data_IF_658658778350
#
_entry.id   IF_658658778350
#
_cell.length_a   1.000
_cell.length_b   1.000
_cell.length_c   1.000
_cell.angle_alpha   90.00
_cell.angle_beta   90.00
_cell.angle_gamma   90.00
#
_symmetry.space_group_name_H-M   'P 1'
#
loop_
_entity.id
_entity.type
_entity.pdbx_description
1 polymer ?
#
# COMPACT_ATOMS: atom_id res chain seq x y z
N UNK A 1 13.16 -12.12 11.19
CA UNK A 1 13.50 -10.90 10.35
C UNK A 1 12.42 -9.44 10.91
N UNK A 2 11.58 -9.12 10.44
CA UNK A 2 10.57 -8.14 11.21
C UNK A 2 11.52 -7.69 12.31
N UNK A 3 10.96 -8.78 13.53
CA UNK A 3 11.60 -8.32 15.11
C UNK A 3 13.26 -8.54 14.99
N UNK A 4 14.15 -9.33 14.58
CA UNK A 4 14.80 -8.57 14.23
C UNK A 4 15.31 -7.41 13.74
N UNK A 5 14.58 -6.86 12.56
CA UNK A 5 15.11 -5.51 12.29
C UNK A 5 14.58 -4.61 13.00
N UNK A 6 13.82 -4.85 14.52
CA UNK A 6 13.24 -3.48 15.27
C UNK A 6 14.28 -3.83 16.46
N UNK A 7 14.36 -5.18 16.57
CA UNK A 7 15.56 -4.82 18.31
C UNK A 7 16.87 -4.40 17.73
N UNK A 8 17.53 -4.64 16.66
CA UNK A 8 18.33 -3.79 15.92
C UNK A 8 18.44 -2.30 15.93
N UNK A 9 17.18 -2.06 15.17
CA UNK A 9 16.98 -0.18 15.17
C UNK A 9 16.32 0.42 16.66
N UNK A 10 16.09 -0.28 17.56
CA UNK A 10 16.36 -0.10 18.77
C UNK A 10 17.29 0.15 19.67
N UNK A 11 17.98 -0.88 19.42
CA UNK A 11 19.62 -1.20 20.06
C UNK A 11 20.18 0.07 19.46
N UNK A 12 20.41 -0.32 17.89
CA UNK A 12 21.65 1.37 17.36
C UNK A 12 20.89 2.51 17.90
N UNK A 13 20.15 3.08 18.06
CA UNK A 13 19.40 4.24 18.68
C UNK A 13 19.53 4.59 19.97
N UNK A 14 19.50 3.37 20.77
CA UNK A 14 19.43 3.83 22.21
C UNK A 14 20.88 3.99 22.75
N UNK A 15 21.69 3.20 22.03
CA UNK A 15 22.96 3.05 22.37
C UNK A 15 24.37 4.03 21.80
N UNK A 16 23.61 4.61 20.81
CA UNK A 16 24.77 5.37 19.97
C UNK A 16 26.03 4.75 19.28
N UNK A 17 26.29 3.75 18.88
CA UNK A 17 27.32 2.37 18.96
C UNK A 17 28.45 2.88 19.67
N UNK A 18 28.56 3.07 20.85
CA UNK A 18 30.04 3.61 21.74
C UNK A 18 30.84 2.40 21.36
N UNK A 19 31.63 2.49 19.75
CA UNK A 19 32.66 1.69 19.67
C UNK A 19 33.50 1.16 21.24
N UNK A 20 33.78 1.68 22.07
CA UNK A 20 34.23 1.80 23.16
C UNK A 20 33.44 0.98 24.21
N UNK A 21 32.47 0.61 23.93
CA UNK A 21 31.64 -0.63 24.97
C UNK A 21 32.18 -1.79 25.02
N UNK A 22 32.37 -2.19 26.03
CA UNK A 22 32.78 -3.31 26.97
C UNK A 22 32.08 -4.70 26.10
N UNK A 23 32.14 -5.56 25.39
CA UNK A 23 31.66 -6.91 25.68
C UNK A 23 32.26 -7.84 26.16
N UNK A 24 31.27 -8.22 27.47
CA UNK A 24 31.99 -10.00 28.28
C UNK A 24 31.43 -10.71 27.41
N UNK A 25 32.69 -11.34 27.25
CA UNK A 25 33.06 -12.64 26.54
C UNK A 25 33.29 -13.63 27.45
N UNK A 26 33.19 -14.94 27.51
CA UNK A 26 33.80 -16.16 28.04
C UNK A 26 35.60 -16.15 27.84
N UNK A 27 36.22 -15.90 29.03
CA UNK A 27 37.32 -15.62 28.78
C UNK A 27 38.23 -14.46 28.75
N UNK A 28 37.71 -13.49 28.49
CA UNK A 28 38.17 -11.87 28.24
C UNK A 28 37.28 -10.71 28.04
N UNK A 29 37.79 -9.57 28.01
CA UNK A 29 36.47 -8.63 27.89
C UNK A 29 37.40 -7.57 26.87
N UNK A 30 36.35 -7.43 25.61
CA UNK A 30 36.87 -6.66 24.77
C UNK A 30 36.11 -5.47 24.47
N UNK A 31 36.37 -4.55 23.94
CA UNK A 31 35.83 -3.56 23.02
C UNK A 31 35.02 -3.91 21.90
N UNK A 32 33.91 -3.22 21.34
CA UNK A 32 33.03 -3.48 20.58
C UNK A 32 33.53 -3.11 19.19
N UNK A 33 34.42 -2.43 19.32
CA UNK A 33 34.96 -1.93 18.25
C UNK A 33 36.28 -3.53 17.83
N UNK A 34 36.85 -3.81 18.87
CA UNK A 34 37.73 -5.15 18.69
C UNK A 34 36.94 -5.93 17.95
N UNK A 35 35.81 -6.46 19.10
CA UNK A 35 34.82 -7.40 18.70
C UNK A 35 34.22 -7.39 17.02
N UNK A 36 34.58 -6.16 16.33
CA UNK A 36 33.72 -5.69 14.99
C UNK A 36 34.76 -6.57 13.95
N UNK A 37 36.09 -5.83 14.26
CA UNK A 37 37.30 -5.72 13.86
C UNK A 37 37.26 -4.45 12.91
N UNK A 38 37.03 -3.31 12.96
CA UNK A 38 36.54 -2.14 12.54
C UNK A 38 38.08 -1.17 12.06
N UNK A 39 38.47 -1.57 11.02
CA UNK A 39 39.58 -0.95 10.50
C UNK A 39 39.82 0.86 10.71
N UNK A 40 40.86 1.73 10.69
CA UNK A 40 40.85 3.05 10.64
C UNK A 40 40.01 4.04 10.10
N UNK A 41 39.62 3.06 9.08
CA UNK A 41 39.00 4.04 7.71
C UNK A 41 37.00 3.50 8.29
N UNK A 42 37.02 2.70 9.35
CA UNK A 42 35.45 2.41 9.76
C UNK A 42 34.95 1.17 9.09
N UNK A 43 35.92 0.77 8.49
CA UNK A 43 35.50 -0.61 7.43
C UNK A 43 35.30 -1.82 8.36
N UNK A 44 34.55 -3.06 8.09
CA UNK A 44 34.54 -4.12 8.96
C UNK A 44 35.16 -5.24 8.15
N UNK A 45 36.65 -5.60 8.84
CA UNK A 45 37.12 -6.56 8.17
C UNK A 45 36.53 -7.88 8.64
N UNK A 46 35.94 -8.75 9.38
CA UNK A 46 35.68 -9.96 9.84
C UNK A 46 34.54 -10.79 9.86
N UNK A 47 33.36 -10.97 8.81
CA UNK A 47 32.64 -11.28 8.58
C UNK A 47 32.17 -12.57 9.41
N UNK A 48 33.19 -13.40 9.68
CA UNK A 48 32.88 -14.50 10.61
C UNK A 48 32.73 -13.90 12.17
N UNK A 49 33.40 -13.25 12.70
CA UNK A 49 33.36 -12.81 14.22
C UNK A 49 31.82 -11.77 14.37
N UNK A 50 31.76 -10.70 13.25
CA UNK A 50 30.20 -10.01 13.18
C UNK A 50 29.21 -11.32 13.19
N UNK A 51 29.19 -12.30 12.24
CA UNK A 51 27.87 -13.43 12.28
C UNK A 51 28.41 -14.07 13.95
N UNK A 52 29.07 -13.95 14.34
CA UNK A 52 29.02 -15.13 16.01
C UNK A 52 28.92 -13.71 16.70
N UNK A 53 29.17 -12.78 16.48
CA UNK A 53 28.51 -11.37 17.73
C UNK A 53 27.15 -11.34 17.27
N UNK A 54 26.58 -11.46 16.32
CA UNK A 54 24.86 -11.18 15.93
C UNK A 54 24.45 -12.47 16.54
N UNK A 55 25.04 -13.73 16.30
CA UNK A 55 23.85 -14.93 16.80
C UNK A 55 24.40 -14.69 18.67
N UNK A 56 25.20 -14.03 19.38
CA UNK A 56 24.98 -13.84 20.30
C UNK A 56 23.95 -13.10 20.90
N UNK A 57 24.09 -11.75 20.21
CA UNK A 57 22.89 -10.69 19.97
C UNK A 57 21.31 -10.98 19.98
N UNK A 58 21.36 -12.07 18.86
CA UNK A 58 20.03 -12.43 18.45
C UNK A 58 19.37 -13.49 19.75
N UNK A 59 20.76 -13.93 20.92
CA UNK A 59 20.19 -14.87 22.02
C UNK A 59 19.32 -13.91 23.25
N UNK A 60 19.43 -12.52 22.87
CA UNK A 60 19.22 -11.42 23.50
C UNK A 60 17.47 -11.71 23.58
N UNK A 61 16.95 -11.98 24.91
CA UNK A 61 14.90 -12.32 24.79
C UNK A 61 14.76 -10.99 24.41
N UNK A 62 13.73 -11.17 22.99
CA UNK A 62 12.95 -9.99 22.44
C UNK A 62 12.07 -9.31 23.38
N UNK A 63 11.77 -10.07 24.55
CA UNK A 63 10.18 -9.57 25.73
C UNK A 63 11.55 -8.58 26.53
N UNK A 64 12.34 -8.57 26.81
CA UNK A 64 13.56 -7.33 27.42
C UNK A 64 13.94 -6.02 26.97
N UNK A 65 13.42 -6.17 25.07
CA UNK A 65 13.65 -4.89 24.66
C UNK A 65 12.77 -3.91 24.88
N UNK A 66 12.57 -3.02 25.80
CA UNK A 66 11.40 -1.84 25.53
C UNK A 66 11.61 -1.53 24.37
N UNK A 67 10.35 -1.16 23.46
CA UNK A 67 10.35 -0.55 22.25
C UNK A 67 9.66 0.85 22.72
N UNK A 68 10.32 2.10 22.76
CA UNK A 68 9.61 3.00 23.07
C UNK A 68 8.97 3.80 21.70
N UNK A 69 7.16 3.65 22.00
CA UNK A 69 6.44 3.26 21.04
C UNK A 69 6.66 5.11 20.00
N UNK A 70 7.31 6.09 21.09
CA UNK A 70 7.47 7.41 20.49
C UNK A 70 8.48 7.84 19.86
N UNK A 71 9.39 6.99 19.43
CA UNK A 71 10.49 6.55 17.99
C UNK A 71 10.42 6.68 17.17
N UNK A 72 10.60 7.54 16.52
CA UNK A 72 11.03 8.13 15.03
C UNK A 72 11.98 7.30 14.31
N UNK A 73 11.57 6.14 13.44
CA UNK A 73 12.72 5.69 12.81
C UNK A 73 12.53 6.75 11.40
N UNK A 74 14.22 6.80 10.50
CA UNK A 74 14.45 7.84 9.24
C UNK A 74 14.31 6.03 7.94
N UNK A 75 14.36 6.35 6.88
CA UNK A 75 14.61 5.59 5.87
C UNK A 75 16.11 4.81 6.13
N UNK A 76 16.72 6.13 6.24
CA UNK A 76 18.55 5.62 6.55
C UNK A 76 18.36 4.54 7.96
N UNK A 77 17.96 4.86 8.62
CA UNK A 77 17.70 3.90 10.17
C UNK A 77 17.84 2.32 9.48
N UNK A 78 16.42 2.67 8.89
CA UNK A 78 15.81 1.42 8.21
C UNK A 78 16.89 0.53 7.31
N UNK A 79 17.39 1.14 6.17
CA UNK A 79 18.60 0.45 5.23
C UNK A 79 19.72 -0.24 6.24
N UNK A 80 20.18 0.66 7.15
CA UNK A 80 21.28 0.17 7.82
C UNK A 80 20.91 -0.78 9.09
N UNK A 81 19.64 -0.92 9.28
CA UNK A 81 19.21 -2.03 10.35
C UNK A 81 19.11 -3.55 9.21
N UNK A 82 18.33 -3.04 7.99
CA UNK A 82 18.56 -4.17 7.18
C UNK A 82 19.83 -4.72 6.70
N UNK A 83 20.55 -3.82 6.63
CA UNK A 83 22.04 -4.18 6.14
C UNK A 83 22.69 -5.20 7.19
N UNK A 84 22.80 -4.75 8.74
CA UNK A 84 23.00 -5.38 9.44
C UNK A 84 22.13 -7.04 9.98
N UNK A 85 21.05 -6.62 9.59
CA UNK A 85 20.18 -8.09 10.23
C UNK A 85 20.55 -9.03 8.90
N UNK A 86 20.78 -8.28 7.46
CA UNK A 86 21.42 -9.60 6.57
C UNK A 86 22.70 -10.01 6.87
N UNK A 87 23.61 -9.34 7.14
CA UNK A 87 24.64 -9.86 7.89
C UNK A 87 24.82 -10.81 9.14
N UNK A 88 23.83 -10.60 9.70
CA UNK A 88 23.43 -11.51 10.77
C UNK A 88 23.41 -12.43 10.88
N UNK A 89 22.21 -12.93 9.50
CA UNK A 89 21.29 -14.05 9.25
C UNK A 89 22.49 -14.97 8.16
N UNK A 90 23.51 -14.82 7.91
CA UNK A 90 25.03 -15.11 7.06
C UNK A 90 24.21 -15.29 5.50
N UNK A 91 23.25 -14.96 5.41
CA UNK A 91 22.98 -14.90 3.98
C UNK A 91 23.63 -14.28 3.03
N UNK A 92 24.77 -13.30 3.76
CA UNK A 92 25.68 -13.13 2.38
C UNK A 92 26.47 -14.26 1.85
N UNK A 93 26.59 -15.07 2.53
CA UNK A 93 27.07 -16.49 1.87
C UNK A 93 26.65 -17.50 1.09
N UNK A 94 25.32 -17.04 0.65
CA UNK A 94 24.60 -17.73 -0.62
C UNK A 94 24.88 -16.88 -1.53
N UNK A 95 24.92 -17.26 -2.43
CA UNK A 95 24.88 -16.44 -4.16
C UNK A 95 23.37 -15.84 -4.65
N UNK A 96 22.20 -17.24 -3.86
CA UNK A 96 20.91 -17.01 -4.45
C UNK A 96 20.68 -15.68 -3.14
N UNK A 97 20.67 -15.62 -2.50
CA UNK A 97 20.09 -14.77 -0.91
C UNK A 97 20.96 -13.78 -1.17
N UNK A 98 22.07 -13.48 -2.16
CA UNK A 98 23.11 -12.33 -1.95
C UNK A 98 22.10 -11.65 -3.06
N UNK A 99 21.58 -11.96 -3.98
CA UNK A 99 21.03 -11.42 -5.01
C UNK A 99 19.85 -10.92 -4.96
N UNK A 100 19.19 -11.46 -4.42
CA UNK A 100 17.78 -11.36 -3.55
C UNK A 100 17.35 -10.00 -2.95
N UNK A 101 19.03 -10.12 -1.87
CA UNK A 101 18.88 -9.28 -0.50
C UNK A 101 19.62 -8.19 -1.48
N UNK A 102 20.45 -7.97 -2.38
CA UNK A 102 20.96 -6.96 -3.15
C UNK A 102 19.34 -6.53 -3.83
N UNK A 103 19.23 -6.74 -3.97
CA UNK A 103 17.45 -6.69 -5.16
C UNK A 103 16.93 -5.25 -3.58
N UNK A 104 16.54 -5.83 -2.80
CA UNK A 104 15.96 -5.11 -1.26
C UNK A 104 16.51 -3.90 -1.31
N UNK A 105 18.02 -3.85 -1.23
CA UNK A 105 18.86 -2.88 -0.93
C UNK A 105 18.56 -1.70 -1.69
N UNK A 106 19.00 -2.48 -2.90
CA UNK A 106 18.70 -1.31 -4.00
C UNK A 106 17.51 -0.63 -4.25
N UNK A 107 16.16 -1.57 -4.16
CA UNK A 107 14.90 -0.52 -3.99
C UNK A 107 14.89 -0.04 -3.06
N UNK A 108 15.23 -0.01 -1.85
CA UNK A 108 15.42 0.90 -0.40
C UNK A 108 16.21 1.93 -0.68
N UNK A 109 17.26 2.11 -1.04
CA UNK A 109 18.17 2.93 -1.60
C UNK A 109 17.53 3.72 -2.90
N UNK A 110 16.89 3.49 -3.68
CA UNK A 110 16.08 4.21 -4.38
C UNK A 110 15.06 5.04 -4.27
N UNK A 111 14.15 4.39 -3.23
CA UNK A 111 13.15 5.19 -2.46
C UNK A 111 14.26 6.52 -1.76
N UNK A 112 14.96 5.84 -1.04
CA UNK A 112 15.36 7.01 0.17
C UNK A 112 16.03 8.48 -0.57
N UNK A 113 16.57 8.04 -2.11
CA UNK A 113 16.87 9.23 -3.20
C UNK A 113 15.93 9.41 -3.97
N UNK A 114 14.78 9.30 -3.87
CA UNK A 114 13.80 9.67 -4.59
C UNK A 114 13.01 10.82 -3.74
N UNK A 115 12.32 11.75 -4.47
CA UNK A 115 11.37 12.63 -3.92
C UNK A 115 10.38 12.45 -3.46
N UNK A 116 10.30 10.87 -3.10
CA UNK A 116 9.43 10.22 -2.29
C UNK A 116 9.87 10.28 -0.50
N UNK A 117 11.08 10.19 -0.57
CA UNK A 117 11.36 9.96 0.81
C UNK A 117 10.93 11.01 1.86
N UNK A 118 10.68 12.33 1.84
CA UNK A 118 9.84 13.03 2.54
C UNK A 118 8.36 12.73 3.15
N UNK A 119 7.43 11.24 1.88
CA UNK A 119 6.70 10.57 2.43
C UNK A 119 6.73 9.90 4.14
N UNK A 120 8.35 8.82 4.03
CA UNK A 120 8.64 8.18 5.17
C UNK A 120 9.47 8.58 6.15
N UNK A 121 9.54 10.04 6.01
CA UNK A 121 10.05 11.41 7.02
C UNK A 121 9.28 11.17 8.05
N UNK A 122 9.05 11.17 8.80
CA UNK A 122 7.88 11.20 10.23
C UNK A 122 8.51 11.96 10.83
N UNK A 123 8.49 13.25 11.42
CA UNK A 123 8.62 13.63 12.69
C UNK A 123 8.08 13.76 13.45
N UNK A 124 7.04 12.77 14.13
CA UNK A 124 6.00 12.74 14.98
C UNK A 124 5.16 11.39 14.65
N UNK A 125 5.32 10.47 15.90
CA UNK A 125 4.64 9.20 15.99
C UNK A 125 3.25 9.91 16.17
N UNK A 126 1.89 8.87 15.13
CA UNK A 126 1.01 9.14 15.22
C UNK A 126 0.93 7.82 15.16
N UNK A 127 -0.28 7.28 16.57
CA UNK A 127 -1.25 6.20 16.22
C UNK A 127 -1.90 5.79 14.95
N UNK A 128 -2.37 4.72 14.99
CA UNK A 128 -3.17 4.81 13.79
C UNK A 128 -4.19 5.21 13.47
N UNK A 129 -5.18 5.31 15.13
CA UNK A 129 -6.66 5.95 15.00
C UNK A 129 -6.48 7.76 14.80
N UNK A 130 -5.45 8.17 15.54
CA UNK A 130 -5.00 9.75 15.44
C UNK A 130 -4.77 10.24 13.49
N UNK A 131 -3.99 9.72 13.12
CA UNK A 131 -3.93 9.61 11.43
C UNK A 131 -4.72 9.27 11.03
N UNK A 132 -5.90 8.12 11.50
CA UNK A 132 -7.17 8.13 10.48
C UNK A 132 -8.03 9.41 10.42
N UNK A 133 -8.03 9.63 11.56
CA UNK A 133 -9.19 11.06 12.13
C UNK A 133 -8.56 11.88 11.20
N UNK A 134 -7.80 12.35 10.72
CA UNK A 134 -7.07 13.21 10.19
C UNK A 134 -7.48 12.97 8.52
N UNK A 135 -7.81 11.96 8.27
CA UNK A 135 -8.36 11.83 7.10
C UNK A 135 -10.09 12.45 6.73
N UNK A 136 -10.43 12.56 8.28
CA UNK A 136 -12.05 12.26 8.44
C UNK A 136 -12.77 13.60 8.91
N UNK A 137 -11.14 14.41 9.52
CA UNK A 137 -11.71 15.95 10.32
C UNK A 137 -11.09 16.88 9.39
N UNK A 138 -11.38 17.82 9.18
CA UNK A 138 -11.39 19.25 8.86
C UNK A 138 -11.96 20.33 9.79
N UNK A 139 -10.80 20.96 10.63
CA UNK A 139 -11.04 22.29 11.07
C UNK A 139 -11.93 22.11 12.40
N UNK A 140 -11.54 20.75 12.92
CA UNK A 140 -12.36 20.19 14.10
C UNK A 140 -13.83 19.50 13.88
N UNK A 141 -14.30 20.08 12.11
CA UNK A 141 -15.37 19.41 12.13
C UNK A 141 -15.43 18.23 10.96
N UNK A 142 -16.28 17.17 11.27
CA UNK A 142 -16.08 16.12 10.58
C UNK A 142 -16.50 16.13 9.32
N UNK A 143 -15.63 15.36 8.31
CA UNK A 143 -15.64 15.26 6.47
C UNK A 143 -16.42 14.49 6.59
N UNK A 144 -17.42 14.81 5.34
CA UNK A 144 -17.88 13.17 5.02
C UNK A 144 -17.48 12.91 3.68
N UNK A 145 -16.56 13.59 2.98
CA UNK A 145 -15.55 13.22 1.88
C UNK A 145 -14.04 13.93 1.68
N UNK A 146 -13.25 12.59 2.26
CA UNK A 146 -11.67 12.78 1.52
C UNK A 146 -11.29 12.44 0.27
N UNK A 147 -10.62 13.57 -0.48
CA UNK A 147 -10.27 13.49 -1.75
C UNK A 147 -8.44 13.32 -1.24
N UNK A 148 -8.02 12.02 -2.17
CA UNK A 148 -6.58 11.84 -2.23
C UNK A 148 -6.20 12.12 -3.73
N UNK A 149 -5.50 12.88 -4.07
CA UNK A 149 -5.43 13.20 -5.37
C UNK A 149 -3.66 12.59 -5.44
N UNK A 150 -3.55 11.92 -6.76
CA UNK A 150 -2.46 10.85 -7.12
C UNK A 150 -2.04 11.00 -7.94
N UNK A 151 -2.45 12.13 -8.60
CA UNK A 151 -2.13 13.24 -10.38
C UNK A 151 -0.85 12.79 -10.82
N UNK A 152 0.02 13.51 -9.67
CA UNK A 152 1.50 14.03 -9.68
C UNK A 152 2.43 12.76 -9.07
N UNK A 153 1.69 11.43 -8.86
CA UNK A 153 2.34 10.52 -8.22
C UNK A 153 2.70 9.05 -9.08
N UNK A 154 3.78 9.06 -9.58
CA UNK A 154 4.22 8.01 -10.48
C UNK A 154 3.26 6.43 -10.06
N UNK A 155 2.83 5.91 -11.20
CA UNK A 155 2.22 4.67 -11.47
C UNK A 155 2.26 3.36 -10.45
N UNK A 156 3.40 3.60 -9.82
CA UNK A 156 4.09 1.89 -9.33
C UNK A 156 3.61 2.64 -7.45
N UNK A 157 4.01 4.24 -7.53
CA UNK A 157 3.94 4.41 -6.40
C UNK A 157 2.38 4.35 -6.11
N UNK A 158 2.08 4.88 -6.86
CA UNK A 158 -0.02 5.49 -7.03
C UNK A 158 -0.47 4.33 -6.50
N UNK A 159 0.08 3.07 -7.06
CA UNK A 159 -0.59 1.66 -6.84
C UNK A 159 -0.31 1.28 -5.39
N UNK A 160 1.02 1.13 -4.98
CA UNK A 160 1.18 0.64 -3.56
C UNK A 160 0.45 2.09 -2.27
N UNK A 161 0.23 3.16 -2.65
CA UNK A 161 -0.43 4.16 -1.81
C UNK A 161 -1.96 3.90 -1.64
N UNK A 162 -2.82 3.55 -2.64
CA UNK A 162 -4.29 2.92 -2.92
C UNK A 162 -4.35 1.67 -1.90
N UNK A 163 -3.79 0.59 -2.13
CA UNK A 163 -3.03 -0.77 -1.39
C UNK A 163 -2.84 -0.06 0.12
N UNK A 164 -2.04 0.47 0.60
CA UNK A 164 -2.03 0.72 1.91
C UNK A 164 -3.13 1.83 2.66
N UNK A 165 -3.85 2.43 1.82
CA UNK A 165 -5.01 3.72 2.43
C UNK A 165 -6.01 2.42 2.56
N UNK A 166 -6.16 1.31 1.44
CA UNK A 166 -7.34 0.53 1.76
C UNK A 166 -7.57 -0.36 2.55
N UNK A 167 -6.12 -0.95 2.64
CA UNK A 167 -5.77 -1.58 3.85
C UNK A 167 -5.80 -0.94 5.09
N UNK A 168 -5.21 0.41 5.17
CA UNK A 168 -5.36 1.08 6.52
C UNK A 168 -6.78 1.50 7.03
N UNK A 169 -7.99 1.52 6.06
CA UNK A 169 -9.03 1.50 6.85
C UNK A 169 -10.09 0.54 6.71
N UNK A 170 -9.37 -0.47 5.71
CA UNK A 170 -9.86 -1.91 6.11
C UNK A 170 -9.73 -2.23 7.31
N UNK A 171 -8.47 -2.29 8.10
CA UNK A 171 -8.07 -2.50 9.25
C UNK A 171 -8.37 -1.92 10.31
N UNK A 172 -8.81 -0.34 10.31
CA UNK A 172 -9.28 0.01 11.09
C UNK A 172 -10.75 -0.12 11.43
N UNK A 173 -11.48 -0.61 10.41
CA UNK A 173 -13.27 -0.38 10.63
C UNK A 173 -13.12 -2.31 10.96
N UNK A 174 -12.22 -3.18 11.02
CA UNK A 174 -11.97 -4.38 11.86
C UNK A 174 -11.97 -4.19 12.88
N UNK A 175 -11.72 -3.45 13.12
CA UNK A 175 -10.80 -3.04 15.02
C UNK A 175 -11.92 -2.44 15.73
N UNK A 176 -12.95 -1.85 15.35
CA UNK A 176 -13.99 -1.46 15.93
C UNK A 176 -14.76 -2.00 16.38
N UNK A 177 -15.51 -1.97 17.63
CA UNK A 177 -15.72 -2.69 18.60
C UNK A 177 -17.56 -2.83 18.22
N UNK A 178 -18.49 -2.05 17.83
CA UNK A 178 -19.28 -2.29 16.92
C UNK A 178 -19.47 -1.78 15.60
N UNK A 179 -19.41 -3.14 15.01
CA UNK A 179 -18.93 -3.52 13.84
C UNK A 179 -20.35 -2.24 12.58
N UNK A 180 -19.74 -1.78 11.85
CA UNK A 180 -20.12 -1.10 10.67
C UNK A 180 -20.47 0.33 11.48
N UNK A 181 -20.49 0.55 12.42
CA UNK A 181 -20.68 1.79 13.32
C UNK A 181 -20.41 3.28 12.42
N UNK A 182 -19.36 3.02 11.68
CA UNK A 182 -18.47 4.07 11.08
C UNK A 182 -18.03 3.47 9.18
N UNK A 183 -19.20 3.26 8.71
CA UNK A 183 -18.92 2.95 7.63
C UNK A 183 -18.04 3.99 6.30
N UNK A 184 -17.11 3.41 5.76
CA UNK A 184 -16.39 4.19 5.00
C UNK A 184 -16.57 3.56 3.16
N UNK A 185 -16.77 4.32 2.60
CA UNK A 185 -16.85 3.96 0.42
C UNK A 185 -15.52 4.34 0.49
N UNK A 186 -14.92 3.59 -0.46
CA UNK A 186 -13.40 3.95 -1.16
C UNK A 186 -13.54 3.67 -2.28
N UNK A 187 -13.86 5.11 -2.66
CA UNK A 187 -14.12 5.39 -4.36
C UNK A 187 -13.00 5.05 -5.19
N UNK A 188 -12.40 4.50 -6.11
CA UNK A 188 -11.48 3.95 -7.20
C UNK A 188 -11.26 4.61 -8.18
N UNK A 189 -11.07 5.85 -8.59
CA UNK A 189 -11.20 6.26 -10.02
C UNK A 189 -9.72 5.76 -10.76
N UNK A 190 -10.33 5.60 -11.84
CA UNK A 190 -9.33 4.77 -12.94
C UNK A 190 -9.12 3.50 -12.49
N UNK A 191 -9.75 2.95 -11.82
CA UNK A 191 -9.52 1.24 -10.88
C UNK A 191 -8.80 -0.08 -11.67
N UNK A 192 -8.62 0.43 -12.73
CA UNK A 192 -7.85 -0.47 -13.59
C UNK A 192 -6.31 -0.57 -13.52
N UNK A 193 -5.73 0.60 -12.97
CA UNK A 193 -4.39 0.81 -12.66
C UNK A 193 -4.01 0.36 -11.44
N UNK A 194 -5.25 0.17 -10.06
CA UNK A 194 -5.20 -0.77 -8.80
C UNK A 194 -5.29 -2.29 -8.47
N UNK A 195 -6.29 -2.08 -9.48
CA UNK A 195 -7.25 -3.46 -8.53
C UNK A 195 -6.57 -4.37 -10.07
N UNK A 196 -6.11 -4.94 -10.59
CA UNK A 196 -5.05 -6.22 -11.28
C UNK A 196 -5.10 -6.91 -10.48
N UNK A 197 -4.87 -8.49 -11.17
CA UNK A 197 -4.30 -9.56 -10.84
C UNK A 197 -2.98 -9.52 -11.06
N UNK A 198 -2.35 -9.55 -9.82
CA UNK A 198 -0.81 -9.10 -9.01
C UNK A 198 -0.34 -10.53 -8.56
N UNK A 199 0.84 -10.07 -8.57
CA UNK A 199 1.71 -11.41 -7.48
C UNK A 199 1.84 -10.94 -6.30
N UNK A 200 1.14 -10.10 -5.96
CA UNK A 200 0.86 -9.46 -4.59
C UNK A 200 0.67 -10.79 -3.34
N UNK A 201 -0.11 -11.74 -4.01
CA UNK A 201 -0.49 -12.57 -3.04
C UNK A 201 0.81 -13.31 -2.34
N UNK A 202 1.80 -13.53 -3.43
CA UNK A 202 3.18 -14.06 -2.81
C UNK A 202 3.59 -13.36 -2.15
N UNK A 203 3.52 -12.37 -1.68
CA UNK A 203 4.46 -11.28 -0.76
C UNK A 203 3.32 -11.09 0.26
N UNK A 204 2.28 -10.85 0.42
CA UNK A 204 1.31 -10.33 1.15
C UNK A 204 0.84 -11.28 1.73
N UNK A 205 0.30 -12.62 0.66
CA UNK A 205 -0.42 -13.87 1.06
C UNK A 205 -2.22 -13.40 0.56
N UNK A 206 -2.47 -12.45 0.21
CA UNK A 206 -4.02 -11.51 -0.31
C UNK A 206 -3.67 -10.23 -1.16
N UNK A 207 -4.55 -10.51 -1.94
CA UNK A 207 -4.93 -9.30 -2.38
C UNK A 207 -5.70 -8.38 -1.59
N UNK A 208 -5.76 -6.97 -1.20
CA UNK A 208 -6.38 -6.02 -0.42
C UNK A 208 -8.23 -5.92 -0.74
N UNK A 209 -7.83 -5.49 -2.13
CA UNK A 209 -9.23 -5.38 -2.27
C UNK A 209 -10.36 -6.77 -2.93
N UNK A 210 -9.77 -7.80 -3.11
CA UNK A 210 -10.27 -9.00 -3.22
C UNK A 210 -10.97 -9.61 -1.66
N UNK A 211 -9.97 -9.08 -0.64
CA UNK A 211 -10.25 -9.41 0.47
C UNK A 211 -11.41 -8.18 1.06
N UNK A 212 -11.41 -6.79 0.77
CA UNK A 212 -12.85 -5.96 0.92
C UNK A 212 -14.16 -6.13 0.32
N UNK A 213 -13.91 -6.97 -0.67
CA UNK A 213 -15.23 -6.73 -2.18
C UNK A 213 -15.70 -8.38 -0.97
N UNK A 214 -14.90 -9.13 -0.56
CA UNK A 214 -15.45 -10.37 0.36
C UNK A 214 -15.89 -10.43 1.54
N UNK A 215 -15.11 -9.26 2.05
CA UNK A 215 -15.58 -9.26 3.93
C UNK A 215 -15.89 -8.10 3.90
N UNK A 216 -15.50 -6.80 3.48
CA UNK A 216 -15.82 -5.31 4.00
C UNK A 216 -17.25 -5.20 4.18
N UNK A 217 -18.38 -5.73 3.37
CA UNK A 217 -20.03 -5.20 4.31
C UNK A 217 -19.87 -5.95 5.44
N UNK A 218 -19.17 -6.64 6.20
CA UNK A 218 -19.64 -6.67 7.55
C UNK A 218 -19.21 -6.00 8.58
N UNK A 219 -17.98 -5.12 7.78
CA UNK A 219 -17.19 -4.20 8.89
C UNK A 219 -17.57 -2.25 8.24
N UNK A 220 -18.43 -2.57 7.42
CA UNK A 220 -18.92 -0.95 7.04
C UNK A 220 -17.90 -0.12 5.85
N UNK A 221 -17.06 -1.61 5.43
CA UNK A 221 -15.87 -0.78 4.25
C UNK A 221 -16.48 -1.29 2.84
N UNK A 222 -16.73 -0.79 2.17
CA UNK A 222 -17.01 -0.92 0.90
C UNK A 222 -16.35 -0.04 -0.28
N UNK A 223 -16.19 -0.97 -1.57
CA UNK A 223 -15.64 -0.34 -2.60
C UNK A 223 -16.57 0.27 -3.57
N UNK A 224 -15.86 1.48 -4.79
CA UNK A 224 -16.35 1.41 -5.75
C UNK A 224 -15.40 1.70 -6.76
N UNK A 225 -15.36 1.18 -7.84
CA UNK A 225 -14.75 0.84 -9.16
C UNK A 225 -14.84 1.47 -9.95
N UNK A 226 -15.05 2.68 -10.16
CA UNK A 226 -14.63 3.69 -11.64
C UNK A 226 -13.88 3.34 -12.74
N UNK A 227 -14.35 2.81 -13.91
CA UNK A 227 -12.97 2.43 -14.87
C UNK A 227 -13.45 2.56 -16.25
N UNK A 228 -12.88 3.27 -17.19
CA UNK A 228 -12.85 2.82 -18.39
C UNK A 228 -13.08 1.28 -19.63
N UNK A 229 -11.82 0.67 -18.34
CA UNK A 229 -11.00 -0.52 -18.60
C UNK A 229 -11.67 -1.82 -17.91
N UNK A 230 -13.08 -2.42 -17.99
CA UNK A 230 -13.46 -3.34 -16.67
C UNK A 230 -12.82 -4.70 -17.28
N UNK A 231 -12.12 -4.48 -18.37
CA UNK A 231 -10.84 -6.04 -18.82
C UNK A 231 -9.58 -5.95 -17.99
N UNK A 232 -9.49 -4.91 -17.97
CA UNK A 232 -8.18 -4.55 -16.78
C UNK A 232 -8.02 -5.32 -15.67
N UNK A 233 -9.71 -5.14 -14.98
CA UNK A 233 -9.65 -5.50 -13.24
C UNK A 233 -9.65 -6.89 -13.45
N UNK A 234 -9.02 -7.19 -11.87
CA UNK A 234 -8.90 -7.94 -11.32
C UNK A 234 -10.56 -8.89 -11.46
N UNK A 235 -10.29 -10.37 -12.38
CA UNK A 235 -11.78 -10.77 -12.27
C UNK A 235 -12.36 -11.27 -11.18
N UNK A 236 -11.53 -11.52 -9.70
CA UNK A 236 -12.30 -11.48 -8.42
C UNK A 236 -12.75 -10.57 -8.05
N UNK A 237 -11.96 -9.30 -8.20
CA UNK A 237 -12.93 -7.92 -7.83
C UNK A 237 -14.02 -7.89 -8.53
N UNK A 238 -13.99 -7.72 -9.63
CA UNK A 238 -15.23 -7.67 -9.99
C UNK A 238 -16.56 -8.85 -10.14
N UNK A 239 -16.11 -9.83 -10.01
CA UNK A 239 -17.20 -10.71 -9.62
C UNK A 239 -17.74 -10.84 -8.43
N UNK A 240 -17.06 -10.23 -7.54
CA UNK A 240 -17.69 -9.65 -6.16
C UNK A 240 -18.79 -8.45 -6.12
N UNK A 241 -18.30 -8.00 -7.43
CA UNK A 241 -18.97 -6.33 -7.43
C UNK A 241 -21.01 -6.79 -7.14
N UNK A 242 -21.64 -6.08 -6.38
CA UNK A 242 -22.80 -6.47 -6.21
C UNK A 242 -24.12 -5.78 -7.26
N UNK A 243 -23.35 -4.39 -7.93
CA UNK A 243 -24.59 -3.56 -8.56
C UNK A 243 -23.29 -3.06 -9.09
N UNK A 244 -23.95 -2.91 -10.50
CA UNK A 244 -23.38 -2.56 -11.90
C UNK A 244 -23.93 -0.74 -12.80
N UNK A 245 -23.24 0.05 -12.72
CA UNK A 245 -23.75 1.02 -13.45
C UNK A 245 -22.56 1.14 -15.02
N UNK A 246 -23.61 0.77 -15.98
CA UNK A 246 -22.74 0.94 -17.28
C UNK A 246 -22.78 1.44 -18.31
N UNK A 247 -22.40 2.47 -18.51
CA UNK A 247 -22.18 3.49 -19.66
C UNK A 247 -21.89 3.14 -20.79
N UNK A 248 -21.51 4.04 -22.08
CA UNK A 248 -21.12 3.10 -23.49
C UNK A 248 -19.96 2.49 -23.55
N UNK A 249 -20.29 1.42 -24.10
CA UNK A 249 -19.23 0.38 -24.30
C UNK A 249 -18.07 0.83 -26.15
N UNK A 250 -17.13 1.08 -26.30
CA UNK A 250 -16.74 1.04 -27.59
C UNK A 250 -15.62 0.06 -28.02
N UNK A 251 -14.85 -0.45 -26.17
CA UNK A 251 -13.63 -2.02 -26.57
C UNK A 251 -14.51 -3.03 -26.90
N UNK A 252 -14.46 -4.19 -27.52
CA UNK A 252 -14.94 -5.60 -27.72
C UNK A 252 -14.48 -6.45 -26.51
N UNK A 253 -12.84 -6.15 -26.04
CA UNK A 253 -13.21 -7.53 -24.97
C UNK A 253 -13.30 -6.66 -23.70
N UNK A 254 -14.13 -5.82 -23.10
CA UNK A 254 -14.19 -4.83 -22.37
C UNK A 254 -16.03 -4.96 -22.28
N UNK A 255 -16.52 -5.22 -23.74
CA UNK A 255 -17.67 -5.67 -24.04
C UNK A 255 -18.15 -6.87 -23.49
N UNK A 256 -17.21 -8.47 -23.78
CA UNK A 256 -17.03 -9.11 -23.59
C UNK A 256 -17.23 -9.72 -22.10
N UNK A 257 -16.40 -8.94 -21.09
CA UNK A 257 -16.42 -8.87 -19.95
C UNK A 257 -17.62 -8.40 -19.22
N UNK A 258 -18.38 -7.50 -19.48
CA UNK A 258 -19.74 -7.03 -19.26
C UNK A 258 -20.64 -7.69 -19.77
N UNK A 259 -20.69 -8.37 -20.64
CA UNK A 259 -21.50 -9.80 -21.18
C UNK A 259 -21.42 -10.73 -19.86
N UNK A 260 -20.24 -11.30 -19.85
CA UNK A 260 -19.84 -12.34 -18.79
C UNK A 260 -20.31 -11.82 -17.28
N UNK A 261 -20.27 -10.33 -16.70
CA UNK A 261 -21.10 -10.87 -15.74
C UNK A 261 -22.45 -10.34 -15.11
N UNK A 262 -23.14 -9.89 -16.68
CA UNK A 262 -24.35 -9.56 -16.57
C UNK A 262 -25.59 -10.61 -16.99
N UNK A 263 -25.48 -11.74 -16.10
CA UNK A 263 -26.43 -12.82 -16.30
C UNK A 263 -27.66 -12.96 -16.42
N UNK A 264 -28.16 -11.53 -15.67
CA UNK A 264 -29.34 -11.54 -15.84
C UNK A 264 -30.18 -10.32 -16.61
N UNK A 265 -29.42 -9.80 -17.77
CA UNK A 265 -29.68 -8.85 -18.54
C UNK A 265 -29.27 -9.61 -20.04
N UNK A 266 -31.00 -9.17 -20.69
CA UNK A 266 -31.30 -9.53 -21.99
C UNK A 266 -30.28 -9.10 -23.41
N UNK A 267 -30.29 -9.90 -24.02
CA UNK A 267 -28.92 -9.66 -25.19
C UNK A 267 -29.10 -8.31 -26.05
N UNK A 268 -30.34 -8.00 -26.39
CA UNK A 268 -31.13 -6.73 -27.11
C UNK A 268 -30.51 -5.22 -25.84
N UNK A 269 -31.00 -5.37 -24.81
CA UNK A 269 -30.49 -4.45 -23.95
C UNK A 269 -28.40 -4.10 -23.64
N UNK A 270 -27.94 -5.66 -23.54
CA UNK A 270 -26.63 -5.85 -23.81
C UNK A 270 -25.78 -5.07 -24.91
N UNK A 271 -26.75 -5.29 -25.83
CA UNK A 271 -25.86 -4.91 -27.83
C UNK A 271 -26.43 -3.07 -27.45
N UNK A 272 -27.51 -2.83 -26.81
CA UNK A 272 -27.77 -1.22 -26.79
C UNK A 272 -26.54 -0.59 -26.19
N UNK A 273 -25.74 -1.06 -25.06
CA UNK A 273 -24.35 -0.35 -24.65
C UNK A 273 -23.55 -0.03 -25.78
N UNK A 274 -23.51 -0.47 -26.93
CA UNK A 274 -22.55 0.24 -28.16
C UNK A 274 -23.05 1.44 -28.13
N UNK A 275 -24.20 1.95 -28.54
CA UNK A 275 -24.90 3.41 -28.99
C UNK A 275 -25.38 4.20 -27.90
N UNK A 276 -25.48 3.58 -26.90
CA UNK A 276 -25.62 4.80 -25.47
C UNK A 276 -25.22 6.23 -25.81
N UNK A 277 -26.47 6.87 -25.72
CA UNK A 277 -26.59 8.49 -25.18
C UNK A 277 -25.20 8.96 -24.19
N UNK A 278 -24.57 10.33 -24.20
CA UNK A 278 -23.80 10.72 -22.62
C UNK A 278 -24.60 10.63 -22.07
N UNK A 279 -24.85 10.16 -20.53
CA UNK A 279 -25.76 10.35 -19.51
C UNK A 279 -26.32 9.07 -19.22
N UNK A 280 -26.56 8.20 -20.66
CA UNK A 280 -27.45 7.05 -20.03
C UNK A 280 -26.26 5.92 -20.27
N UNK A 281 -26.98 5.42 -19.19
CA UNK A 281 -26.19 3.82 -18.23
C UNK A 281 -27.37 2.66 -18.45
N UNK A 282 -26.95 1.38 -18.54
CA UNK A 282 -27.70 0.52 -17.97
C UNK A 282 -27.42 0.33 -16.56
N UNK A 283 -28.36 -0.14 -15.64
CA UNK A 283 -27.91 -0.07 -14.68
C UNK A 283 -28.95 -1.84 -14.55
N UNK A 284 -27.88 -2.49 -12.95
CA UNK A 284 -28.12 -3.91 -12.83
C UNK A 284 -27.25 -4.70 -11.38
N UNK A 285 -27.96 -5.27 -11.02
CA UNK A 285 -27.64 -5.57 -9.77
C UNK A 285 -27.87 -5.98 -8.61
N UNK A 286 -27.91 -6.22 -7.30
CA UNK A 286 -28.96 -6.63 -6.05
C UNK A 286 -29.62 -5.21 -5.33
N UNK A 287 -29.10 -4.09 -6.00
CA UNK A 287 -29.77 -2.98 -5.74
C UNK A 287 -30.96 -2.52 -6.60
N UNK A 288 -31.64 -3.27 -7.71
CA UNK A 288 -32.34 -3.38 -8.68
C UNK A 288 -32.98 -4.57 -8.45
N UNK A 289 -34.17 -4.69 -9.56
CA UNK A 289 -35.34 -5.18 -9.21
C UNK A 289 -35.38 -6.11 -10.64
N UNK A 290 -34.83 -5.23 -11.32
CA UNK A 290 -34.46 -5.70 -12.73
C UNK A 290 -33.43 -4.71 -13.84
N UNK A 291 -32.95 -4.91 -14.54
CA UNK A 291 -32.22 -4.47 -15.44
C UNK A 291 -32.86 -3.13 -15.83
N UNK A 292 -32.09 -1.78 -15.85
CA UNK A 292 -33.01 -1.08 -16.05
C UNK A 292 -31.69 -0.29 -17.28
N UNK A 293 -32.36 1.10 -18.08
CA UNK A 293 -31.67 2.05 -18.54
C UNK A 293 -32.13 3.47 -17.93
N UNK A 294 -30.70 3.87 -17.49
CA UNK A 294 -31.54 5.09 -16.68
C UNK A 294 -30.64 6.63 -17.57
N UNK A 295 -30.96 7.31 -17.58
CA UNK A 295 -30.71 8.89 -18.04
C UNK A 295 -30.34 9.42 -16.76
N UNK A 296 -29.00 9.93 -16.49
CA UNK A 296 -28.55 10.85 -15.20
C UNK A 296 -28.70 12.43 -15.75
N UNK A 297 -29.07 12.87 -15.02
CA UNK A 297 -29.46 14.39 -14.70
C UNK A 297 -27.97 15.35 -14.87
N UNK A 298 -27.40 16.44 -15.23
CA UNK A 298 -26.33 16.94 -15.47
C UNK A 298 -25.96 17.70 -13.61
N UNK A 299 -25.13 17.23 -13.64
CA UNK A 299 -24.22 17.16 -11.63
C UNK A 299 -24.67 19.11 -11.46
N UNK A 300 -25.13 18.86 -10.23
CA UNK A 300 -25.10 20.32 -9.56
C UNK A 300 -24.36 20.46 -8.54
N UNK A 301 -22.80 21.17 -8.06
CA UNK A 301 -23.02 22.49 -9.86
C UNK A 301 -22.49 21.55 -10.60
N UNK A 302 -21.97 22.47 -11.57
CA UNK A 302 -21.51 21.88 -13.09
C UNK A 302 -20.25 21.83 -12.78
N UNK A 303 -19.60 20.40 -13.09
CA UNK A 303 -18.26 20.34 -13.13
C UNK A 303 -17.38 21.94 -13.84
N UNK A 304 -16.47 22.38 -13.26
CA UNK A 304 -15.46 23.23 -13.81
C UNK A 304 -14.56 22.44 -15.03
N UNK A 305 -14.07 21.77 -14.85
CA UNK A 305 -13.38 20.62 -15.98
C UNK A 305 -13.53 21.01 -17.32
N UNK A 306 -12.31 22.19 -18.35
CA UNK A 306 -12.96 22.72 -19.07
C UNK A 306 -11.74 21.42 -20.37
N UNK A 307 -12.44 21.21 -21.43
CA UNK A 307 -11.68 20.41 -22.26
C UNK A 307 -10.79 21.23 -23.45
N UNK A 308 -9.80 21.26 -23.51
CA UNK A 308 -8.67 22.33 -24.25
C UNK A 308 -9.81 22.20 -25.48
N UNK A 309 -9.61 23.39 -26.14
CA UNK A 309 -10.62 23.68 -27.74
C UNK A 309 -9.35 23.41 -28.24
N UNK A 310 -9.18 22.54 -29.10
CA UNK A 310 -7.63 22.32 -29.83
C UNK A 310 -7.51 23.44 -30.90
N UNK A 311 -8.92 23.68 -31.41
CA UNK A 311 -9.07 24.86 -32.45
C UNK A 311 -8.41 26.44 -32.48
N UNK A 312 -9.12 26.58 -31.18
CA UNK A 312 -8.50 28.12 -30.44
C UNK A 312 -7.12 27.92 -29.95
N UNK A 313 -6.51 27.09 -29.82
CA UNK A 313 -4.73 26.76 -29.91
C UNK A 313 -4.43 26.40 -31.06
N UNK A 314 -4.26 25.75 -31.90
CA UNK A 314 -4.23 25.56 -33.34
C UNK A 314 -3.97 26.87 -34.26
N UNK A 315 -5.25 27.50 -34.05
CA UNK A 315 -5.30 28.34 -35.46
C UNK A 315 -5.15 30.39 -34.51
N UNK A 316 -4.21 30.19 -33.71
CA UNK A 316 -3.81 31.42 -33.30
C UNK A 316 -2.62 31.55 -34.08
#
# INVERSE_FOLDING_TARGET
MRDQIIAVLTHYKTDSLNLETIVHTPGYDRTLKQCLLIDEHGKINAMELITKFLKEFTKLNLNDIIIDKNYTYTLNDLYYALEFALMSEGTLNDTLSYSKNNILKTRLQTIINSKYKSIFEVNEYLTKEDYISKFFTKNEENASLTIINLSTVDDRFAKILTKLFSKLFFTYTTTLENRGSFPINIILEEAHRYVQNDNDINIIGYNIFDRITKEGRKYGTFLTFITQRPSELSSTALSQCSNFVIFRIFHPKDFEIVKSISTNVDTESLEKLKTLNSGTSLVFGTGFKIPLLVSFDLPNPMPTSTNIKLSQVWYQ
#
